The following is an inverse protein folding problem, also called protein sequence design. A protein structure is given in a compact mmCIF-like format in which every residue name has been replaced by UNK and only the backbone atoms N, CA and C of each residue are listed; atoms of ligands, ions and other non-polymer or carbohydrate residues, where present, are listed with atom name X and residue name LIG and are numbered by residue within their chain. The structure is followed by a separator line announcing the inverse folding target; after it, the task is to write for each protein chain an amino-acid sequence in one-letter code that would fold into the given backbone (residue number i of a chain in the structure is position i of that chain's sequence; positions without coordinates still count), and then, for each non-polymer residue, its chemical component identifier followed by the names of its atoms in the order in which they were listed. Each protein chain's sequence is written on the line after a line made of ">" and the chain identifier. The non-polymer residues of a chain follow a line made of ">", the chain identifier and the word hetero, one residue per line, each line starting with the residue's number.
data_IF_398470495722
#
_entry.id   IF_398470495722
#
_cell.length_a   1.000
_cell.length_b   1.000
_cell.length_c   1.000
_cell.angle_alpha   90.00
_cell.angle_beta   90.00
_cell.angle_gamma   90.00
#
_symmetry.space_group_name_H-M   'P 1'
#
loop_
_entity.id
_entity.type
_entity.pdbx_description
1 polymer ?
#
# COMPACT_ATOMS: atom_id res chain seq x y z
N UNK A 1 13.08 -16.08 -0.83
CA UNK A 1 11.84 -15.89 -1.16
C UNK A 1 12.07 -14.91 -2.32
N UNK A 2 11.98 -13.48 -2.19
CA UNK A 2 12.29 -12.77 -3.44
C UNK A 2 12.95 -13.70 -4.67
N UNK A 3 14.27 -13.90 -4.60
CA UNK A 3 14.78 -14.88 -6.15
C UNK A 3 13.69 -15.59 -6.33
N UNK A 4 12.68 -16.25 -5.98
CA UNK A 4 11.95 -17.18 -6.45
C UNK A 4 10.68 -16.32 -7.15
N UNK A 5 10.53 -15.65 -7.07
CA UNK A 5 9.71 -14.67 -7.39
C UNK A 5 9.84 -13.81 -9.09
N UNK A 6 11.59 -13.27 -8.64
CA UNK A 6 12.19 -13.14 -9.85
C UNK A 6 12.02 -14.34 -11.30
N UNK A 7 12.19 -15.39 -10.62
CA UNK A 7 12.41 -16.47 -11.91
C UNK A 7 11.32 -16.66 -12.32
N UNK A 8 10.26 -17.09 -11.74
CA UNK A 8 8.43 -17.52 -11.86
C UNK A 8 8.30 -16.43 -12.62
N UNK A 9 8.59 -14.92 -12.21
CA UNK A 9 7.59 -13.91 -13.19
C UNK A 9 8.80 -13.20 -13.65
N UNK A 10 9.83 -13.29 -14.55
CA UNK A 10 10.57 -12.50 -14.91
C UNK A 10 10.61 -10.96 -15.83
N UNK A 11 8.93 -10.70 -15.63
CA UNK A 11 8.51 -10.00 -16.47
C UNK A 11 7.63 -8.99 -15.12
N UNK A 12 7.69 -9.06 -14.14
CA UNK A 12 7.39 -8.15 -12.94
C UNK A 12 8.60 -8.17 -12.17
N UNK A 13 8.38 -6.62 -12.02
CA UNK A 13 10.25 -5.99 -11.22
C UNK A 13 9.10 -5.30 -9.90
N UNK A 14 9.65 -5.69 -8.84
CA UNK A 14 9.62 -5.26 -7.68
C UNK A 14 10.07 -3.84 -7.08
N UNK A 15 9.51 -2.86 -6.55
CA UNK A 15 10.55 -1.85 -6.23
C UNK A 15 10.23 -1.62 -4.97
N UNK A 16 10.91 -1.53 -3.78
CA UNK A 16 10.82 -1.55 -2.59
C UNK A 16 11.18 0.24 -2.41
N UNK A 17 10.35 0.99 -1.87
CA UNK A 17 10.49 2.36 -1.98
C UNK A 17 9.73 2.67 0.03
N UNK A 18 10.57 3.31 0.98
CA UNK A 18 10.65 3.58 2.27
C UNK A 18 9.78 5.48 1.99
N UNK A 19 8.99 5.80 2.32
CA UNK A 19 8.37 6.93 2.67
C UNK A 19 8.13 7.67 3.93
N UNK A 20 8.44 9.01 5.03
CA UNK A 20 8.60 8.80 6.02
C UNK A 20 7.58 10.05 6.40
N UNK A 21 5.86 9.88 7.09
CA UNK A 21 5.34 10.79 7.45
C UNK A 21 4.02 10.04 7.98
N UNK A 22 2.98 10.76 8.25
CA UNK A 22 1.35 10.25 8.77
C UNK A 22 0.81 9.23 7.74
N UNK A 23 0.59 8.18 8.24
CA UNK A 23 -0.80 8.00 7.07
C UNK A 23 -1.96 8.22 7.27
N UNK A 24 -2.10 8.66 5.83
CA UNK A 24 -3.29 8.91 5.95
C UNK A 24 -4.30 9.82 4.48
N UNK A 25 -5.20 10.13 4.31
CA UNK A 25 -5.49 10.03 2.95
C UNK A 25 -4.48 11.15 1.94
N UNK A 26 -4.16 12.73 2.51
CA UNK A 26 -3.45 13.26 2.11
C UNK A 26 -1.78 12.57 1.66
N UNK A 27 -1.36 11.85 2.03
CA UNK A 27 -0.18 10.91 1.69
C UNK A 27 -0.96 10.11 0.83
N UNK A 28 -1.67 9.24 0.67
CA UNK A 28 -2.24 8.58 -0.33
C UNK A 28 -2.20 9.34 -1.76
N UNK A 29 -3.01 10.45 -1.40
CA UNK A 29 -2.95 11.74 -2.73
C UNK A 29 -1.56 12.00 -3.00
N UNK A 30 -0.46 12.45 -2.39
CA UNK A 30 0.47 12.78 -2.78
C UNK A 30 1.48 11.01 -3.57
N UNK A 31 1.44 10.25 -2.96
CA UNK A 31 1.55 9.11 -3.30
C UNK A 31 1.02 8.27 -4.79
N UNK A 32 -0.24 8.94 -4.95
CA UNK A 32 -0.81 8.69 -6.13
C UNK A 32 -0.40 10.08 -7.50
N UNK A 33 0.15 10.86 -7.35
CA UNK A 33 0.76 11.79 -7.94
C UNK A 33 2.39 11.47 -8.08
N UNK A 34 3.09 11.37 -7.19
CA UNK A 34 4.27 11.01 -7.21
C UNK A 34 4.56 9.90 -8.17
N UNK A 35 3.97 8.90 -7.67
CA UNK A 35 3.94 7.26 -8.19
C UNK A 35 3.50 7.77 -9.89
N UNK A 36 2.26 8.33 -10.44
CA UNK A 36 1.49 8.50 -11.56
C UNK A 36 0.56 7.20 -11.63
N UNK A 37 0.33 6.66 -10.34
CA UNK A 37 -0.69 5.57 -10.14
C UNK A 37 -2.13 5.77 -9.31
N UNK A 38 -3.35 5.78 -10.49
CA UNK A 38 -3.92 6.06 -9.27
C UNK A 38 -4.59 5.38 -8.27
N UNK A 39 -5.58 6.14 -7.52
CA UNK A 39 -5.64 5.71 -6.00
C UNK A 39 -6.27 4.02 -5.87
N UNK A 40 -6.90 3.99 -6.98
CA UNK A 40 -7.77 2.32 -7.21
C UNK A 40 -6.99 1.56 -7.68
N UNK A 41 -5.99 1.83 -8.05
CA UNK A 41 -5.17 0.77 -8.15
C UNK A 41 -3.82 0.46 -7.29
N UNK A 42 -4.23 1.15 -6.00
CA UNK A 42 -3.13 1.11 -5.05
C UNK A 42 -3.47 -0.10 -4.26
N UNK A 43 -2.45 -0.91 -3.59
CA UNK A 43 -3.27 -1.63 -2.40
C UNK A 43 -2.27 -1.49 -1.42
N UNK A 44 -3.08 -1.02 -0.24
CA UNK A 44 -2.05 -0.31 0.95
C UNK A 44 -2.70 -1.36 2.00
N UNK A 45 -1.57 -1.74 3.39
CA UNK A 45 -2.13 -2.35 4.29
C UNK A 45 -1.79 -1.15 5.51
N UNK A 46 -2.81 -1.00 6.05
CA UNK A 46 -2.93 -0.37 6.94
C UNK A 46 -1.82 -0.42 8.60
N UNK A 47 -1.61 0.15 8.87
CA UNK A 47 -1.14 0.29 10.14
C UNK A 47 -2.08 -0.32 11.77
N UNK A 48 -2.72 0.46 11.85
CA UNK A 48 -3.46 0.22 12.58
C UNK A 48 -5.65 0.20 12.38
N UNK A 49 -6.21 -0.17 13.37
CA UNK A 49 -7.60 -0.77 12.48
C UNK A 49 -8.70 0.81 12.46
N UNK A 50 -8.05 1.41 12.98
CA UNK A 50 -9.08 3.00 13.44
C UNK A 50 -8.75 3.70 11.74
N UNK A 51 -7.73 3.47 11.23
CA UNK A 51 -7.08 5.00 10.24
C UNK A 51 -7.85 3.70 9.23
N UNK A 52 -8.17 2.39 8.79
CA UNK A 52 -8.90 2.24 7.80
C UNK A 52 -9.96 2.87 7.07
N UNK A 53 -11.15 3.36 8.25
CA UNK A 53 -12.04 3.78 7.49
C UNK A 53 -11.80 5.22 6.85
N UNK A 54 -10.84 5.87 7.38
CA UNK A 54 -10.35 7.25 6.69
C UNK A 54 -9.98 7.02 5.40
N UNK A 55 -8.69 6.01 5.53
CA UNK A 55 -8.36 6.06 4.09
C UNK A 55 -9.14 4.78 2.97
N UNK A 56 -9.69 3.88 3.23
CA UNK A 56 -10.80 3.06 2.26
C UNK A 56 -11.68 4.25 1.54
N UNK A 57 -12.09 5.68 1.97
CA UNK A 57 -12.81 6.41 1.77
C UNK A 57 -12.03 7.85 0.80
N UNK A 58 -10.64 7.26 0.60
CA UNK A 58 -9.73 8.04 -0.49
C UNK A 58 -9.61 7.07 -1.95
N UNK A 59 -10.31 5.89 -1.65
CA UNK A 59 -10.49 5.12 -2.81
C UNK A 59 -9.30 4.46 -3.07
N UNK A 60 -8.50 3.50 -2.41
CA UNK A 60 -7.61 2.60 -2.29
C UNK A 60 -8.13 1.34 -1.25
N UNK A 61 -7.61 0.48 -2.01
CA UNK A 61 -7.85 -0.78 -1.80
C UNK A 61 -7.28 -1.32 -0.24
N UNK A 62 -7.75 -1.70 0.97
CA UNK A 62 -7.29 -1.98 2.10
C UNK A 62 -6.98 -3.00 2.13
N UNK A 63 -5.43 -3.55 2.66
CA UNK A 63 -5.28 -4.80 2.90
C UNK A 63 -5.55 -4.91 4.55
N UNK A 64 -6.67 -5.67 5.44
CA UNK A 64 -6.27 -5.52 6.77
C UNK A 64 -5.39 -6.84 7.16
N UNK A 65 -4.06 -6.85 8.08
CA UNK A 65 -3.96 -7.63 8.51
C UNK A 65 -4.89 -8.23 9.64
N UNK A 66 -5.27 -9.42 9.70
CA UNK A 66 -5.73 -9.88 10.82
C UNK A 66 -4.81 -10.51 11.97
N UNK A 67 -4.12 -10.17 12.46
CA UNK A 67 -2.78 -10.29 13.66
C UNK A 67 -2.27 -9.60 14.71
N UNK A 68 -3.08 -9.07 15.59
CA UNK A 68 -2.89 -8.64 16.76
C UNK A 68 -3.46 -8.27 17.41
N UNK A 69 -4.15 -9.47 17.78
CA UNK A 69 -5.14 -9.39 19.42
C UNK A 69 -4.08 -10.66 20.17
N UNK A 70 -2.99 -9.97 20.07
CA UNK A 70 -2.73 -10.73 21.63
C UNK A 70 -3.08 -10.29 22.97
#
# INVERSE_FOLDING_TARGET
>A
MAALFDSMYPKIRVDFVSVHGEFGPAMIEWLSRKMNVPRNMMFITQPDFLSAERVSTAGVRVITAAYAMA
#
